data_IF_837376816671
#
_entry.id   IF_837376816671
#
_cell.length_a   1.000
_cell.length_b   1.000
_cell.length_c   1.000
_cell.angle_alpha   90.00
_cell.angle_beta   90.00
_cell.angle_gamma   90.00
#
_symmetry.space_group_name_H-M   'P 1'
#
loop_
_entity.id
_entity.type
_entity.pdbx_description
1 polymer ?
#
# COMPACT_ATOMS: atom_id res chain seq x y z
N UNK A 1 -24.15 -5.39 -27.49
CA UNK A 1 -23.28 -6.21 -26.91
C UNK A 1 -21.64 -6.09 -27.17
N UNK A 2 -21.37 -5.17 -26.05
CA UNK A 2 -20.33 -5.56 -25.97
C UNK A 2 -19.40 -6.20 -24.63
N UNK A 3 -18.43 -6.99 -25.11
CA UNK A 3 -18.04 -7.79 -23.73
C UNK A 3 -17.75 -6.64 -22.52
N UNK A 4 -18.45 -6.85 -21.15
CA UNK A 4 -18.08 -5.74 -19.88
C UNK A 4 -16.81 -6.89 -19.83
N UNK A 5 -15.52 -6.33 -19.45
CA UNK A 5 -14.57 -7.17 -19.17
C UNK A 5 -14.41 -6.31 -17.33
N UNK A 6 -15.10 -7.21 -16.53
CA UNK A 6 -15.04 -6.94 -15.19
C UNK A 6 -14.06 -7.17 -14.37
N UNK A 7 -12.91 -6.61 -14.65
CA UNK A 7 -11.74 -6.66 -13.28
C UNK A 7 -12.06 -6.40 -12.09
N UNK A 8 -12.66 -7.39 -11.08
CA UNK A 8 -12.68 -7.24 -9.98
C UNK A 8 -11.24 -6.97 -8.84
N UNK A 9 -11.87 -5.99 -7.90
CA UNK A 9 -10.16 -5.76 -7.33
C UNK A 9 -9.58 -7.05 -6.60
N UNK A 10 -8.44 -7.61 -6.64
CA UNK A 10 -7.45 -8.71 -5.84
C UNK A 10 -7.86 -9.07 -4.61
N UNK A 11 -8.45 -8.12 -4.18
CA UNK A 11 -9.14 -8.07 -2.74
C UNK A 11 -9.28 -9.45 -2.11
N UNK A 12 -8.65 -10.15 -1.33
CA UNK A 12 -9.06 -11.73 -0.72
C UNK A 12 -10.93 -11.49 -0.06
N UNK A 13 -11.29 -12.88 -0.17
CA UNK A 13 -12.76 -12.60 -0.04
C UNK A 13 -13.25 -12.14 1.66
N UNK A 14 -12.40 -11.73 2.69
CA UNK A 14 -12.37 -11.40 3.51
C UNK A 14 -11.94 -9.68 4.00
N UNK A 15 -11.52 -9.57 2.54
CA UNK A 15 -10.87 -7.92 2.40
C UNK A 15 -12.35 -7.37 2.00
N UNK A 16 -12.97 -7.91 0.96
CA UNK A 16 -14.03 -7.16 0.14
C UNK A 16 -15.54 -6.86 1.02
N UNK A 17 -16.25 -5.38 0.35
CA UNK A 17 -17.48 -4.92 0.81
C UNK A 17 -17.23 -3.98 2.65
N UNK A 18 -18.89 -3.77 2.12
CA UNK A 18 -18.19 -3.16 3.35
C UNK A 18 -18.18 -3.52 5.22
N UNK A 19 -18.69 -4.60 5.26
CA UNK A 19 -19.04 -5.13 6.28
C UNK A 19 -16.88 -5.60 6.77
N UNK A 20 -16.54 -5.88 5.55
CA UNK A 20 -15.15 -6.69 6.03
C UNK A 20 -14.46 -5.39 5.91
N UNK A 21 -14.45 -4.16 5.04
CA UNK A 21 -13.63 -3.19 5.27
C UNK A 21 -14.09 -2.08 6.63
N UNK A 22 -15.32 -1.95 7.01
CA UNK A 22 -15.55 -1.41 8.95
C UNK A 22 -14.66 -2.22 9.61
N UNK A 23 -14.59 -3.73 9.76
CA UNK A 23 -13.69 -4.52 10.35
C UNK A 23 -12.63 -4.65 10.44
N UNK A 24 -11.82 -4.18 8.61
CA UNK A 24 -10.11 -3.86 9.04
C UNK A 24 -9.93 -2.77 9.32
N UNK A 25 -10.92 -1.61 9.08
CA UNK A 25 -10.59 -0.16 9.49
C UNK A 25 -10.53 -0.12 11.08
N UNK A 26 -11.07 -0.96 12.07
CA UNK A 26 -11.44 -0.93 13.52
C UNK A 26 -10.45 -2.41 13.52
N UNK A 27 -10.65 -3.72 13.46
CA UNK A 27 -9.53 -4.25 14.17
C UNK A 27 -8.21 -4.28 13.32
N UNK A 28 -7.83 -3.66 12.64
CA UNK A 28 -6.52 -3.93 11.92
C UNK A 28 -5.72 -2.30 11.94
N UNK A 29 -6.65 -1.21 11.39
CA UNK A 29 -5.75 0.28 11.90
C UNK A 29 -5.92 0.41 13.10
N UNK A 30 -7.32 0.85 13.31
CA UNK A 30 -7.48 1.31 14.46
C UNK A 30 -7.00 1.33 15.68
N UNK A 31 -7.03 -0.56 15.80
CA UNK A 31 -6.37 -1.47 16.83
C UNK A 31 -4.74 -1.02 16.63
N UNK A 32 -3.83 -1.23 15.23
CA UNK A 32 -2.92 -0.93 14.98
C UNK A 32 -2.14 0.09 15.32
N UNK A 33 -2.62 1.20 15.64
CA UNK A 33 -1.78 2.45 15.99
C UNK A 33 -1.26 2.65 17.05
N UNK A 34 -1.62 1.58 18.10
CA UNK A 34 -1.29 1.86 19.39
C UNK A 34 -0.14 0.47 19.44
N UNK A 35 0.09 -0.56 18.62
CA UNK A 35 1.16 -1.15 17.90
C UNK A 35 2.69 -0.53 17.87
N UNK A 36 3.84 -1.58 18.40
CA UNK A 36 5.11 -0.71 17.95
C UNK A 36 4.99 -0.55 16.10
N UNK A 37 5.57 0.03 16.07
CA UNK A 37 5.90 0.95 14.51
C UNK A 37 6.80 -0.51 13.63
N UNK A 38 6.69 -0.28 13.06
CA UNK A 38 7.40 -1.37 11.80
C UNK A 38 8.43 -0.52 11.30
N UNK A 39 9.88 -1.24 11.09
CA UNK A 39 10.52 -0.33 10.02
C UNK A 39 10.49 -0.62 8.73
N UNK A 40 9.59 -0.02 8.35
CA UNK A 40 8.88 0.53 6.91
C UNK A 40 8.47 1.36 6.60
N UNK A 41 8.93 1.54 5.31
CA UNK A 41 8.14 3.14 4.41
C UNK A 41 7.55 2.79 3.52
N UNK A 42 6.24 3.20 3.32
CA UNK A 42 4.85 3.12 2.53
C UNK A 42 5.19 4.13 1.66
N UNK A 43 5.52 4.22 0.74
CA UNK A 43 5.60 4.64 -0.30
C UNK A 43 3.69 5.01 -1.25
N UNK A 44 3.07 5.91 -1.22
CA UNK A 44 1.89 6.17 -1.99
C UNK A 44 2.12 7.60 -3.32
N UNK A 45 2.12 7.49 -4.43
CA UNK A 45 2.24 7.74 -5.74
C UNK A 45 0.72 7.82 -6.59
N UNK A 46 0.02 9.06 -6.16
CA UNK A 46 -1.46 9.25 -7.06
C UNK A 46 -2.44 8.40 -6.29
N UNK A 47 -2.44 8.01 -5.39
CA UNK A 47 -3.37 6.81 -4.45
C UNK A 47 -2.92 5.24 -5.00
N UNK A 48 -1.60 5.01 -5.56
CA UNK A 48 -1.52 3.76 -5.88
C UNK A 48 -1.18 3.72 -7.42
N UNK A 49 -1.40 4.47 -8.13
CA UNK A 49 -2.15 4.42 -9.70
C UNK A 49 -0.82 3.91 -10.44
N UNK A 50 0.61 4.75 -9.96
CA UNK A 50 1.97 4.50 -10.36
C UNK A 50 3.09 4.59 -9.50
N UNK A 51 4.06 4.13 -10.32
CA UNK A 51 5.36 3.74 -10.04
C UNK A 51 6.45 5.41 -10.20
N UNK A 52 6.03 6.61 -9.67
CA UNK A 52 6.54 7.77 -10.39
C UNK A 52 6.88 8.52 -9.07
N UNK A 53 7.07 9.59 -10.08
CA UNK A 53 7.38 11.00 -8.86
C UNK A 53 8.10 11.40 -7.72
N UNK A 54 8.25 11.93 -6.66
CA UNK A 54 8.61 11.83 -5.22
C UNK A 54 8.74 10.78 -5.07
N UNK A 55 7.84 9.78 -4.63
CA UNK A 55 8.12 8.69 -3.54
C UNK A 55 8.93 7.76 -4.45
N UNK A 56 8.87 7.71 -5.69
CA UNK A 56 9.69 7.04 -6.74
C UNK A 56 11.55 7.00 -6.23
N UNK A 57 11.58 8.58 -6.91
CA UNK A 57 12.65 9.05 -6.66
C UNK A 57 13.08 8.70 -5.38
N UNK A 58 12.29 8.91 -3.85
CA UNK A 58 12.87 8.56 -2.42
C UNK A 58 13.25 7.19 -2.33
N UNK A 59 12.36 6.24 -2.90
CA UNK A 59 12.56 4.77 -2.68
C UNK A 59 14.01 4.44 -3.88
N UNK A 60 13.95 4.98 -4.56
CA UNK A 60 15.28 4.50 -5.49
C UNK A 60 16.72 4.80 -4.49
N UNK A 61 16.37 6.31 -4.19
CA UNK A 61 17.79 6.56 -3.35
C UNK A 61 17.89 6.13 -1.93
N UNK A 62 16.61 5.48 -0.90
CA UNK A 62 17.21 4.62 -0.20
C UNK A 62 17.55 3.15 -0.54
N UNK A 63 16.94 2.66 -1.53
CA UNK A 63 17.50 1.19 -2.20
C UNK A 63 19.55 1.44 -2.56
N UNK A 64 19.67 2.52 -3.31
CA UNK A 64 20.65 3.10 -3.61
C UNK A 64 21.84 3.21 -2.01
N UNK A 65 21.28 3.69 -1.19
CA UNK A 65 22.08 3.95 -0.13
C UNK A 65 22.12 2.02 1.22
N UNK A 66 21.13 1.42 0.65
CA UNK A 66 21.56 0.25 1.60
C UNK A 66 20.71 0.50 2.74
N UNK A 67 19.46 0.97 2.46
CA UNK A 67 18.44 1.05 3.69
C UNK A 67 17.83 -0.45 4.45
N UNK A 68 17.67 -0.74 5.20
CA UNK A 68 17.38 -1.51 6.17
C UNK A 68 15.98 -1.91 6.08
N UNK A 69 14.93 -0.91 5.99
CA UNK A 69 13.58 -0.44 6.11
C UNK A 69 12.98 -1.44 5.07
N UNK A 70 12.06 -2.10 5.44
CA UNK A 70 11.19 -2.45 4.49
C UNK A 70 10.69 -1.48 3.37
N UNK A 71 10.57 -1.96 2.06
CA UNK A 71 10.08 -0.89 0.90
C UNK A 71 8.61 -1.48 0.14
N UNK A 72 7.71 -0.66 1.08
CA UNK A 72 5.83 -1.18 0.90
C UNK A 72 5.80 -0.06 -0.33
N UNK A 73 4.79 -0.39 -1.45
CA UNK A 73 4.63 0.41 -2.42
C UNK A 73 2.85 0.20 -2.57
N UNK A 74 2.61 0.99 -2.34
CA UNK A 74 0.91 1.03 -2.86
C UNK A 74 0.68 0.91 -4.15
N UNK A 75 -0.29 -0.30 -4.28
CA UNK A 75 -0.80 -0.40 -5.98
C UNK A 75 -2.68 -0.36 -5.54
N UNK A 76 -2.94 0.14 -6.64
CA UNK A 76 -4.19 -0.13 -6.24
C UNK A 76 -4.97 -0.92 -7.28
N UNK A 77 -4.19 -1.54 -8.45
CA UNK A 77 -4.36 -2.39 -9.38
C UNK A 77 -3.34 -2.94 -10.27
N UNK A 78 -3.71 -3.84 -10.97
CA UNK A 78 -2.38 -4.64 -11.39
C UNK A 78 -1.34 -4.03 -12.55
N UNK A 79 -1.79 -2.62 -12.84
CA UNK A 79 -1.26 -1.87 -13.99
C UNK A 79 0.18 -1.48 -13.18
N UNK A 80 0.40 -1.48 -12.39
CA UNK A 80 2.10 -1.01 -12.06
C UNK A 80 2.65 -1.66 -11.68
N UNK A 81 3.66 -1.68 -12.60
CA UNK A 81 5.20 -2.40 -12.29
C UNK A 81 5.98 -1.97 -11.77
N UNK A 82 6.19 -3.01 -10.62
CA UNK A 82 6.91 -3.02 -9.50
C UNK A 82 8.47 -3.13 -9.63
N UNK A 83 9.60 -2.65 -9.24
CA UNK A 83 10.97 -3.26 -9.45
C UNK A 83 10.41 -4.26 -7.86
N UNK A 84 12.12 -5.33 -7.87
CA UNK A 84 11.98 -6.54 -6.93
C UNK A 84 12.48 -5.62 -5.60
N UNK A 85 12.69 -4.90 -5.46
CA UNK A 85 12.64 -3.65 -4.49
C UNK A 85 12.00 -3.45 -3.91
N UNK A 86 10.45 -3.40 -4.14
CA UNK A 86 9.50 -2.83 -3.62
C UNK A 86 8.52 -4.01 -3.42
N UNK A 87 8.16 -4.14 -2.25
CA UNK A 87 7.05 -5.21 -2.09
C UNK A 87 5.76 -4.22 -2.29
N UNK A 88 4.74 -5.07 -3.14
CA UNK A 88 3.45 -4.39 -3.55
C UNK A 88 2.96 -4.88 -1.97
N UNK A 89 1.98 -3.22 -1.78
CA UNK A 89 0.54 -3.40 -0.84
C UNK A 89 -0.42 -3.11 -1.80
N UNK A 90 -1.70 -3.65 -1.73
CA UNK A 90 -2.86 -3.50 -2.56
C UNK A 90 -3.77 -2.67 -1.77
N UNK A 91 -4.00 -1.56 -2.30
CA UNK A 91 -5.26 -0.45 -1.61
C UNK A 91 -6.10 -1.29 -1.07
N UNK A 92 -6.64 -0.76 0.55
CA UNK A 92 -7.90 -1.30 1.19
C UNK A 92 -7.71 -2.90 1.28
N UNK A 93 -6.46 -3.59 1.25
CA UNK A 93 -6.14 -4.84 2.10
C UNK A 93 -6.06 -4.38 3.64
N UNK A 94 -6.05 -5.43 4.16
CA UNK A 94 -5.31 -6.12 5.40
C UNK A 94 -3.73 -5.50 5.24
N UNK A 95 -2.95 -5.67 4.75
CA UNK A 95 -1.53 -5.25 4.66
C UNK A 95 -1.67 -3.75 4.24
N UNK A 96 -2.54 -3.39 3.59
CA UNK A 96 -2.51 -1.46 3.51
C UNK A 96 -3.17 -0.76 4.93
N UNK A 97 -3.87 -1.71 5.65
CA UNK A 97 -4.51 -0.84 6.62
C UNK A 97 -3.44 -1.52 7.87
N UNK A 98 -2.59 -2.35 8.31
CA UNK A 98 -1.56 -2.48 8.74
C UNK A 98 -0.40 -1.78 8.46
N UNK A 99 0.25 -1.62 7.57
CA UNK A 99 1.13 -0.94 6.76
C UNK A 99 1.12 0.92 7.20
N UNK A 100 -0.56 1.01 6.95
CA UNK A 100 -0.97 2.82 7.23
C UNK A 100 -0.84 2.58 8.79
N UNK A 101 -0.74 1.80 9.64
CA UNK A 101 -0.94 2.19 11.06
C UNK A 101 0.12 1.89 11.71
N UNK A 102 1.31 1.39 10.95
CA UNK A 102 2.11 0.44 11.44
C UNK A 102 3.83 1.49 10.97
N UNK A 103 3.93 1.62 9.77
CA UNK A 103 5.11 1.91 8.43
C UNK A 103 5.42 3.52 9.81
N UNK A 104 7.05 3.32 9.92
CA UNK A 104 7.20 4.15 10.68
C UNK A 104 7.43 5.46 9.62
N UNK A 105 7.59 5.39 8.35
CA UNK A 105 7.60 6.34 7.41
C UNK A 105 6.41 6.16 6.66
N UNK A 106 5.70 7.33 6.21
CA UNK A 106 4.68 7.14 5.02
C UNK A 106 5.65 8.52 3.94
N UNK A 107 5.58 8.34 2.88
CA UNK A 107 6.12 9.08 1.35
C UNK A 107 5.33 9.14 0.67
N UNK A 108 4.60 10.26 0.36
CA UNK A 108 3.16 10.37 -0.61
C UNK A 108 3.40 11.96 -1.40
N UNK A 109 2.96 12.07 -2.73
CA UNK A 109 2.81 13.10 -3.41
C UNK A 109 1.38 13.28 -3.40
N UNK A 110 0.47 12.90 -2.47
CA UNK A 110 -0.71 13.28 -2.85
C UNK A 110 -1.68 13.17 -1.50
N UNK A 111 -2.99 13.97 -0.89
CA UNK A 111 -3.21 13.79 0.06
C UNK A 111 -3.82 11.95 0.33
N UNK A 112 -3.36 12.06 1.73
CA UNK A 112 -3.59 10.88 2.59
C UNK A 112 -5.47 10.81 3.01
#
# INVERSE_FOLDING_TARGET
DFPQLNCLSELGTHERGAYHQARLRRDVYEAGRSKPLRDAVLFISYNGKQYSDSPRAVHEELVRRGSDLEQLWLVRDDRTALPPTARKVRLWSEEWFDALARARYIVTNAHL
#
